data_IF_314061236934
#
_entry.id   IF_314061236934
#
_cell.length_a   1.000
_cell.length_b   1.000
_cell.length_c   1.000
_cell.angle_alpha   90.00
_cell.angle_beta   90.00
_cell.angle_gamma   90.00
#
_symmetry.space_group_name_H-M   'P 1'
#
loop_
_entity.id
_entity.type
_entity.pdbx_description
1 polymer ?
#
# COMPACT_ATOMS: atom_id res chain seq x y z
N UNK A 1 -76.64 -12.28 -79.21
CA UNK A 1 -76.28 -11.18 -78.36
C UNK A 1 -75.54 -11.12 -77.34
N UNK A 2 -74.47 -10.70 -77.11
CA UNK A 2 -73.71 -10.93 -76.02
C UNK A 2 -73.59 -9.68 -75.26
N UNK A 3 -72.85 -9.49 -73.89
CA UNK A 3 -72.44 -8.95 -72.70
C UNK A 3 -72.45 -9.59 -71.65
N UNK A 4 -71.78 -10.80 -71.34
CA UNK A 4 -71.10 -10.63 -69.58
C UNK A 4 -69.17 -10.43 -70.02
N UNK A 5 -69.62 -9.76 -69.18
CA UNK A 5 -68.21 -8.77 -69.07
C UNK A 5 -67.10 -9.83 -68.64
N UNK A 6 -65.82 -10.14 -69.05
CA UNK A 6 -64.76 -10.62 -68.69
C UNK A 6 -63.64 -9.60 -67.70
N UNK A 7 -63.66 -9.68 -66.75
CA UNK A 7 -62.75 -8.73 -66.02
C UNK A 7 -61.46 -9.33 -65.39
N UNK A 8 -60.32 -8.86 -66.42
CA UNK A 8 -59.32 -9.75 -66.43
C UNK A 8 -58.45 -9.45 -65.20
N UNK A 9 -57.98 -10.71 -64.46
CA UNK A 9 -57.73 -10.06 -63.23
C UNK A 9 -56.04 -9.52 -62.71
N UNK A 10 -55.97 -8.20 -62.21
CA UNK A 10 -54.42 -7.37 -62.11
C UNK A 10 -53.44 -8.48 -61.46
N UNK A 11 -52.59 -8.38 -62.02
CA UNK A 11 -51.25 -9.52 -61.38
C UNK A 11 -50.86 -8.62 -60.40
N UNK A 12 -51.32 -9.15 -58.98
CA UNK A 12 -50.78 -8.56 -57.84
C UNK A 12 -48.98 -8.73 -58.27
N UNK A 13 -48.18 -7.35 -58.28
CA UNK A 13 -46.75 -7.09 -58.21
C UNK A 13 -46.68 -7.43 -56.08
N UNK A 14 -46.02 -8.50 -56.31
CA UNK A 14 -45.62 -9.01 -54.66
C UNK A 14 -44.77 -8.56 -54.82
N UNK A 15 -44.44 -7.15 -54.60
CA UNK A 15 -42.73 -6.71 -54.45
C UNK A 15 -42.53 -7.12 -52.68
N UNK A 16 -41.40 -7.97 -53.32
CA UNK A 16 -40.53 -8.73 -51.94
C UNK A 16 -39.46 -7.76 -52.13
N UNK A 17 -39.88 -7.49 -50.51
CA UNK A 17 -38.85 -6.35 -50.36
C UNK A 17 -37.41 -8.10 -50.28
N UNK A 18 -36.72 -7.93 -51.02
CA UNK A 18 -35.52 -8.69 -51.00
C UNK A 18 -35.08 -7.69 -49.51
N UNK A 19 -34.96 -8.72 -48.46
CA UNK A 19 -33.98 -8.49 -46.96
C UNK A 19 -32.90 -8.70 -47.36
N UNK A 20 -32.22 -7.42 -47.86
CA UNK A 20 -30.72 -7.90 -47.96
C UNK A 20 -30.26 -9.02 -47.16
N UNK A 21 -29.28 -9.91 -47.40
CA UNK A 21 -28.66 -11.28 -46.26
C UNK A 21 -27.17 -10.20 -45.83
N UNK A 22 -27.75 -9.49 -44.68
CA UNK A 22 -26.86 -8.84 -44.19
C UNK A 22 -25.77 -9.98 -42.99
N UNK A 23 -26.04 -11.11 -43.35
CA UNK A 23 -24.73 -11.75 -42.42
C UNK A 23 -23.73 -11.95 -42.73
N UNK A 24 -23.20 -11.42 -44.08
CA UNK A 24 -21.67 -10.87 -44.04
C UNK A 24 -21.17 -10.06 -43.13
N UNK A 25 -21.78 -8.90 -43.23
CA UNK A 25 -21.38 -7.92 -42.01
C UNK A 25 -21.00 -8.38 -40.40
N UNK A 26 -22.25 -9.21 -39.92
CA UNK A 26 -22.45 -9.22 -38.58
C UNK A 26 -20.61 -10.05 -38.03
N UNK A 27 -20.30 -11.07 -39.20
CA UNK A 27 -19.19 -12.00 -38.98
C UNK A 27 -17.77 -10.62 -38.51
N UNK A 28 -17.40 -10.10 -39.70
CA UNK A 28 -16.14 -9.13 -39.34
C UNK A 28 -16.75 -8.64 -37.72
N UNK A 29 -17.88 -7.82 -37.77
CA UNK A 29 -18.03 -7.07 -36.48
C UNK A 29 -18.47 -7.49 -35.39
N UNK A 30 -18.99 -9.03 -35.37
CA UNK A 30 -18.62 -9.72 -34.18
C UNK A 30 -17.08 -10.48 -33.65
N UNK A 31 -15.78 -10.49 -34.73
CA UNK A 31 -14.62 -10.28 -34.87
C UNK A 31 -14.09 -9.65 -34.20
N UNK A 32 -14.53 -7.98 -34.50
CA UNK A 32 -13.70 -6.93 -33.97
C UNK A 32 -14.27 -6.37 -32.85
N UNK A 33 -15.42 -6.71 -32.18
CA UNK A 33 -15.46 -6.87 -30.70
C UNK A 33 -14.93 -8.23 -30.37
N UNK A 34 -14.74 -8.86 -30.69
CA UNK A 34 -14.13 -10.32 -29.55
C UNK A 34 -12.82 -9.60 -29.37
N UNK A 35 -12.37 -8.76 -30.37
CA UNK A 35 -10.72 -8.68 -30.68
C UNK A 35 -10.25 -7.17 -29.58
N UNK A 36 -11.60 -6.71 -29.26
CA UNK A 36 -11.54 -5.53 -28.43
C UNK A 36 -11.80 -5.89 -27.10
N UNK A 37 -12.61 -7.09 -26.94
CA UNK A 37 -12.62 -7.38 -25.56
C UNK A 37 -11.17 -7.97 -24.74
N UNK A 38 -10.79 -8.86 -25.85
CA UNK A 38 -9.31 -9.22 -25.92
C UNK A 38 -8.19 -8.38 -25.63
N UNK A 39 -8.75 -7.04 -25.99
CA UNK A 39 -7.58 -6.32 -25.91
C UNK A 39 -7.32 -5.22 -24.42
N UNK A 40 -8.89 -5.17 -24.54
CA UNK A 40 -9.27 -4.58 -22.70
C UNK A 40 -8.99 -5.66 -21.48
N UNK A 41 -9.22 -6.40 -22.10
CA UNK A 41 -8.75 -7.34 -20.81
C UNK A 41 -7.72 -7.30 -20.83
N UNK A 42 -6.89 -7.68 -21.44
CA UNK A 42 -5.12 -7.71 -21.42
C UNK A 42 -4.21 -6.57 -20.86
N UNK A 43 -4.94 -5.37 -21.23
CA UNK A 43 -4.72 -4.09 -20.65
C UNK A 43 -4.87 -3.82 -19.66
N UNK A 44 -6.39 -4.55 -19.07
CA UNK A 44 -6.77 -4.29 -17.83
C UNK A 44 -6.22 -5.49 -16.58
N UNK A 45 -5.64 -6.74 -17.19
CA UNK A 45 -4.72 -7.61 -16.27
C UNK A 45 -3.30 -6.45 -16.55
N UNK A 46 -2.80 -6.23 -17.09
CA UNK A 46 -1.55 -5.13 -17.28
C UNK A 46 -1.84 -3.98 -15.88
N UNK A 47 -2.66 -3.11 -16.21
CA UNK A 47 -2.72 -2.07 -15.37
C UNK A 47 -3.16 -2.25 -13.99
N UNK A 48 -3.91 -3.39 -14.08
CA UNK A 48 -4.23 -4.00 -12.75
C UNK A 48 -3.13 -4.61 -11.65
N UNK A 49 -1.52 -4.66 -12.59
CA UNK A 49 -0.25 -4.63 -11.42
C UNK A 49 -0.18 -4.25 -10.56
N UNK A 50 -0.20 -4.56 -9.12
CA UNK A 50 0.21 -3.94 -8.05
C UNK A 50 1.64 -3.74 -8.33
N UNK A 51 2.16 -2.42 -8.06
CA UNK A 51 3.59 -1.66 -8.25
C UNK A 51 4.58 -2.65 -7.03
N UNK A 52 5.42 -2.70 -7.16
CA UNK A 52 6.43 -3.70 -6.24
C UNK A 52 6.70 -2.62 -5.60
N UNK A 53 7.18 -3.16 -4.20
CA UNK A 53 7.72 -2.23 -3.01
C UNK A 53 9.27 -2.21 -3.37
N UNK A 54 9.50 -0.27 -3.21
CA UNK A 54 10.59 0.33 -3.55
C UNK A 54 11.51 0.59 -2.39
N UNK A 55 12.79 0.65 -2.48
CA UNK A 55 14.06 1.28 -1.90
C UNK A 55 13.75 2.73 -1.12
N UNK A 56 13.52 2.85 -0.63
CA UNK A 56 13.46 4.59 0.57
C UNK A 56 14.92 5.11 -0.06
N UNK A 57 15.75 4.47 0.07
CA UNK A 57 16.85 5.43 0.43
C UNK A 57 17.57 5.82 -1.21
N UNK A 58 17.01 4.51 -2.64
CA UNK A 58 17.41 4.81 -3.70
C UNK A 58 15.88 5.79 -4.23
N UNK A 59 15.32 5.60 -3.60
CA UNK A 59 14.10 6.62 -4.17
C UNK A 59 14.13 8.81 -3.48
N UNK A 60 14.79 8.79 -1.89
CA UNK A 60 15.99 9.27 -1.71
C UNK A 60 16.79 9.74 -2.60
N UNK A 61 17.92 9.49 -2.38
CA UNK A 61 19.07 9.93 -3.42
C UNK A 61 18.24 10.33 -4.71
N UNK A 62 17.19 9.72 -5.68
CA UNK A 62 16.89 10.01 -7.32
C UNK A 62 16.19 11.21 -6.80
N UNK A 63 15.17 11.41 -5.70
CA UNK A 63 14.66 12.70 -5.37
C UNK A 63 15.27 13.89 -4.96
N UNK A 64 16.15 14.30 -4.30
CA UNK A 64 16.75 14.65 -3.68
C UNK A 64 18.08 15.15 -4.81
N UNK A 65 18.41 14.27 -5.94
CA UNK A 65 18.99 14.56 -7.16
C UNK A 65 18.01 15.65 -7.91
N UNK A 66 16.51 15.18 -8.57
CA UNK A 66 15.73 15.62 -8.98
C UNK A 66 16.07 17.23 -8.18
N UNK A 67 15.31 17.71 -7.31
CA UNK A 67 14.97 18.54 -6.77
C UNK A 67 15.65 19.84 -6.99
N UNK A 68 17.34 19.23 -6.47
CA UNK A 68 18.39 19.93 -6.15
C UNK A 68 19.57 20.38 -7.68
N UNK A 69 18.47 20.20 -8.80
CA UNK A 69 18.52 20.34 -9.89
C UNK A 69 19.73 21.49 -10.18
N UNK A 70 19.28 22.80 -9.55
CA UNK A 70 19.74 23.76 -9.83
C UNK A 70 21.10 24.50 -8.53
N UNK A 71 21.07 23.23 -7.33
CA UNK A 71 21.85 23.68 -6.54
C UNK A 71 22.49 21.93 -5.78
N UNK A 72 23.47 21.80 -6.48
CA UNK A 72 24.14 20.20 -6.66
C UNK A 72 24.37 19.73 -5.14
N UNK A 73 24.64 20.99 -4.53
CA UNK A 73 25.24 20.95 -3.00
C UNK A 73 24.10 20.68 -2.12
N UNK A 74 23.00 20.92 -2.48
CA UNK A 74 21.98 20.48 -1.41
C UNK A 74 21.58 18.98 -2.01
N UNK A 75 21.89 18.02 -2.67
CA UNK A 75 21.65 16.48 -3.25
C UNK A 75 23.34 15.95 -2.23
N UNK A 76 23.91 16.30 -2.30
CA UNK A 76 25.46 15.78 -1.58
C UNK A 76 25.40 15.80 -0.12
N UNK A 77 24.98 17.06 0.13
CA UNK A 77 25.21 17.45 1.89
C UNK A 77 24.46 16.11 2.86
N UNK A 78 24.48 16.16 4.27
CA UNK A 78 23.77 15.59 4.83
C UNK A 78 22.72 16.27 5.24
N UNK A 79 21.25 15.64 5.26
CA UNK A 79 19.96 16.22 5.39
C UNK A 79 19.65 16.02 6.98
N UNK A 80 18.76 17.40 7.06
CA UNK A 80 18.10 16.82 7.61
C UNK A 80 17.13 15.57 8.13
N UNK A 81 16.82 15.32 9.39
CA UNK A 81 15.83 14.39 9.98
C UNK A 81 14.37 15.01 9.34
N UNK A 82 13.77 13.66 8.31
CA UNK A 82 13.02 13.78 7.62
C UNK A 82 13.00 13.96 6.15
N UNK A 83 14.10 13.84 5.82
CA UNK A 83 13.84 14.12 4.31
C UNK A 83 14.08 12.29 3.40
N UNK A 84 14.00 11.31 4.42
CA UNK A 84 13.55 9.56 3.99
C UNK A 84 12.58 9.69 3.95
N UNK A 85 11.53 10.45 5.01
CA UNK A 85 9.83 10.22 5.16
C UNK A 85 9.21 11.27 4.12
N UNK A 86 9.49 12.02 3.88
CA UNK A 86 9.30 13.28 2.80
C UNK A 86 9.46 12.17 1.73
N UNK A 87 10.82 12.11 0.90
CA UNK A 87 11.05 11.65 -0.09
C UNK A 87 9.98 10.41 -0.84
N UNK A 88 10.08 9.45 0.47
CA UNK A 88 9.43 8.11 0.65
C UNK A 88 7.61 8.15 0.07
N UNK A 89 6.95 9.44 0.77
CA UNK A 89 5.72 10.47 0.19
C UNK A 89 5.50 10.65 -0.77
N UNK A 90 6.91 11.32 -1.39
CA UNK A 90 6.94 11.62 -3.14
C UNK A 90 7.11 10.31 -4.04
N UNK A 91 7.56 9.40 -3.34
CA UNK A 91 7.78 8.38 -4.14
C UNK A 91 6.30 7.41 -4.45
N UNK A 92 5.22 7.48 -3.12
CA UNK A 92 4.12 6.93 -3.31
C UNK A 92 3.28 7.67 -4.06
N UNK A 93 3.34 9.27 -3.95
CA UNK A 93 2.74 9.79 -5.03
C UNK A 93 2.82 10.06 -6.48
N UNK A 94 3.99 9.75 -6.80
CA UNK A 94 4.54 8.93 -7.98
C UNK A 94 4.22 8.16 -8.27
N UNK A 95 4.22 6.94 -7.63
CA UNK A 95 3.99 5.63 -7.89
C UNK A 95 2.27 5.89 -8.39
N UNK A 96 1.52 6.31 -7.32
CA UNK A 96 0.16 6.65 -7.66
C UNK A 96 -0.20 7.22 -9.55
N UNK A 97 0.73 7.87 -9.89
CA UNK A 97 0.87 8.89 -11.55
C UNK A 97 1.69 8.15 -12.29
N UNK A 98 2.77 7.44 -12.14
CA UNK A 98 3.46 6.36 -13.07
C UNK A 98 3.53 4.98 -12.98
N UNK A 99 2.28 4.53 -12.63
CA UNK A 99 2.41 2.88 -12.62
C UNK A 99 1.34 3.04 -14.22
N UNK A 100 1.54 1.11 -14.84
CA UNK A 100 0.90 1.15 -15.87
C UNK A 100 -0.52 1.40 -15.62
N UNK A 101 -1.12 2.31 -16.78
CA UNK A 101 -2.38 2.71 -16.99
C UNK A 101 -2.49 4.26 -15.93
N UNK A 102 -1.40 4.54 -15.34
CA UNK A 102 -1.81 6.41 -14.59
C UNK A 102 -3.18 6.11 -13.08
N UNK A 103 -2.81 7.01 -13.09
CA UNK A 103 -4.09 7.06 -12.02
C UNK A 103 -5.92 6.80 -12.90
N UNK A 104 -6.32 5.31 -12.40
CA UNK A 104 -7.51 5.01 -12.61
C UNK A 104 -8.49 5.31 -12.08
N UNK A 105 -8.71 5.74 -10.99
CA UNK A 105 -9.72 5.93 -10.09
C UNK A 105 -10.74 7.01 -10.48
N UNK A 106 -10.02 8.07 -11.05
CA UNK A 106 -11.02 9.18 -11.92
C UNK A 106 -11.32 8.36 -12.91
N UNK A 107 -10.83 7.93 -13.78
CA UNK A 107 -11.20 7.32 -15.25
C UNK A 107 -12.55 7.28 -15.63
N UNK A 108 -13.12 7.66 -16.33
CA UNK A 108 -14.61 7.26 -16.79
C UNK A 108 -14.88 7.01 -18.19
N UNK A 109 -13.35 6.23 -18.74
CA UNK A 109 -13.65 4.90 -19.60
C UNK A 109 -13.03 3.51 -19.20
N UNK A 110 -13.17 2.51 -19.76
CA UNK A 110 -12.93 0.97 -19.96
C UNK A 110 -11.32 1.08 -20.14
N UNK A 111 -10.89 0.28 -19.33
CA UNK A 111 -11.06 -0.99 -18.11
C UNK A 111 -11.30 -0.45 -17.22
N UNK A 112 -11.07 0.84 -16.38
CA UNK A 112 -10.85 1.35 -15.15
C UNK A 112 -11.97 1.04 -14.60
N UNK A 113 -13.87 1.19 -15.61
CA UNK A 113 -14.81 0.58 -15.28
C UNK A 113 -15.33 -0.50 -15.09
N UNK A 114 -14.45 -1.73 -15.24
CA UNK A 114 -14.81 -2.46 -15.36
C UNK A 114 -14.17 -3.47 -13.91
N UNK A 115 -12.45 -2.99 -14.23
CA UNK A 115 -11.79 -3.64 -13.38
C UNK A 115 -11.82 -2.64 -11.95
N UNK A 116 -12.25 -2.77 -10.67
CA UNK A 116 -12.11 -1.61 -9.85
C UNK A 116 -11.13 -2.10 -8.54
N UNK A 117 -10.65 -3.19 -8.63
CA UNK A 117 -9.54 -3.61 -7.87
C UNK A 117 -8.49 -2.46 -7.51
N UNK A 118 -7.88 -2.00 -8.76
CA UNK A 118 -6.85 -1.52 -9.12
C UNK A 118 -7.26 0.06 -8.42
N UNK A 119 -8.24 1.06 -9.52
CA UNK A 119 -8.94 1.87 -8.42
C UNK A 119 -9.03 1.74 -6.84
N UNK A 120 -9.59 1.04 -6.32
CA UNK A 120 -9.41 0.99 -4.90
C UNK A 120 -8.69 0.35 -3.79
N UNK A 121 -7.39 0.40 -4.47
CA UNK A 121 -5.82 -0.18 -4.16
C UNK A 121 -5.25 1.67 -4.44
N UNK A 122 -5.70 2.29 -5.27
CA UNK A 122 -4.76 3.83 -5.52
C UNK A 122 -6.00 4.72 -4.22
N UNK A 123 -6.99 4.25 -4.16
CA UNK A 123 -8.28 5.07 -3.28
C UNK A 123 -6.98 4.67 -1.60
N UNK A 124 -6.82 3.12 -1.29
CA UNK A 124 -5.97 3.14 0.08
C UNK A 124 -4.55 3.68 0.27
N UNK A 125 -4.20 3.82 -0.70
CA UNK A 125 -2.64 4.54 -1.13
C UNK A 125 -2.64 6.09 -1.06
N UNK A 126 -4.13 6.48 -1.83
CA UNK A 126 -3.89 7.81 -1.32
C UNK A 126 -4.56 8.52 0.17
N UNK A 127 -5.03 7.47 0.60
CA UNK A 127 -5.65 8.06 2.02
C UNK A 127 -4.35 7.59 2.81
N UNK A 128 -3.40 7.07 2.84
CA UNK A 128 -2.49 6.84 3.41
C UNK A 128 -1.66 7.90 3.42
N UNK A 129 -1.14 8.44 2.04
CA UNK A 129 -0.69 9.74 1.79
C UNK A 129 -1.00 10.85 2.33
N UNK A 130 -2.74 11.13 2.03
CA UNK A 130 -3.34 12.14 2.85
C UNK A 130 -3.25 12.06 4.68
N UNK A 131 -2.85 10.64 5.39
CA UNK A 131 -3.23 11.05 6.87
C UNK A 131 -1.77 11.24 7.18
N UNK A 132 -0.67 11.07 6.48
CA UNK A 132 0.35 11.20 6.70
C UNK A 132 1.00 12.42 6.62
N UNK A 133 0.24 13.45 5.23
CA UNK A 133 0.52 14.86 5.00
C UNK A 133 -0.03 15.68 6.11
N UNK A 134 -1.22 15.31 6.54
CA UNK A 134 -2.16 16.03 7.89
C UNK A 134 -1.36 16.07 9.17
N UNK A 135 -0.04 14.78 9.13
CA UNK A 135 0.47 15.14 10.46
C UNK A 135 2.37 15.46 10.16
N UNK A 136 2.22 15.71 8.72
CA UNK A 136 3.94 16.26 8.73
C UNK A 136 3.91 17.73 9.09
N UNK A 137 2.89 18.83 9.21
CA UNK A 137 3.10 20.19 9.81
C UNK A 137 3.42 20.22 11.21
N UNK A 138 2.75 19.22 12.03
CA UNK A 138 3.35 18.83 13.55
C UNK A 138 4.42 17.87 14.03
N UNK A 139 5.18 17.40 12.40
CA UNK A 139 6.59 16.41 12.49
C UNK A 139 7.35 17.52 12.70
N UNK A 140 6.75 18.54 11.96
CA UNK A 140 8.35 19.79 11.47
C UNK A 140 8.19 20.45 12.70
N UNK A 141 9.65 20.98 13.28
CA UNK A 141 10.14 21.84 13.98
C UNK A 141 9.07 23.65 13.72
N UNK A 142 9.41 23.80 12.57
CA UNK A 142 8.92 25.19 11.99
C UNK A 142 7.56 24.68 11.07
N UNK A 143 7.26 26.32 10.84
CA UNK A 143 5.76 26.20 10.08
C UNK A 143 6.91 26.49 8.38
N UNK A 144 6.51 25.07 7.66
CA UNK A 144 6.48 25.32 6.35
C UNK A 144 5.16 25.52 4.95
N UNK A 145 5.06 26.25 4.52
CA UNK A 145 4.15 27.09 3.25
C UNK A 145 4.12 25.39 2.68
N UNK A 146 5.23 24.72 2.09
CA UNK A 146 5.40 23.70 1.26
C UNK A 146 4.84 22.78 2.11
N UNK A 147 4.14 22.31 3.43
CA UNK A 147 4.05 21.39 3.55
C UNK A 147 2.30 21.60 3.87
N UNK A 148 2.04 22.80 3.51
CA UNK A 148 0.67 23.52 3.79
C UNK A 148 -0.12 22.77 2.57
N UNK A 149 0.66 23.54 1.34
CA UNK A 149 0.22 23.46 0.21
C UNK A 149 0.09 21.89 -0.27
N UNK A 150 1.37 21.30 -0.41
CA UNK A 150 1.31 19.89 -0.50
C UNK A 150 -0.07 18.77 0.24
N UNK A 151 -0.45 19.62 1.62
CA UNK A 151 -1.56 19.03 2.09
C UNK A 151 -2.82 19.44 1.52
N UNK A 152 -2.57 20.55 1.12
CA UNK A 152 -4.29 20.91 0.39
C UNK A 152 -4.33 20.55 -0.81
N UNK A 153 -3.26 20.04 -1.47
CA UNK A 153 -3.20 19.41 -3.03
C UNK A 153 -3.28 18.13 -2.92
N UNK A 154 -2.88 17.13 -1.58
CA UNK A 154 -3.77 15.88 -1.48
C UNK A 154 -5.02 15.75 -1.02
N UNK A 155 -5.52 16.99 -0.41
CA UNK A 155 -7.02 17.00 -0.02
C UNK A 155 -8.23 16.76 -0.76
N UNK A 156 -7.85 16.97 -2.41
CA UNK A 156 -8.59 16.82 -3.09
C UNK A 156 -9.73 15.87 -3.38
N UNK A 157 -10.45 16.04 -4.02
CA UNK A 157 -11.47 14.80 -3.91
C UNK A 157 -10.97 14.10 -5.17
N UNK A 158 -10.94 12.42 -4.75
CA UNK A 158 -9.71 11.38 -5.14
C UNK A 158 -10.79 10.49 -6.67
N UNK A 159 -11.86 11.23 -7.02
CA UNK A 159 -12.26 10.94 -8.57
C UNK A 159 -12.84 12.05 -9.32
N UNK A 160 -12.08 13.26 -9.28
CA UNK A 160 -11.96 14.42 -9.87
C UNK A 160 -11.32 13.87 -11.22
N UNK A 161 -11.81 14.18 -12.53
CA UNK A 161 -11.34 13.76 -13.57
C UNK A 161 -11.52 15.28 -14.47
N UNK A 162 -12.28 16.33 -14.37
CA UNK A 162 -12.24 17.35 -14.46
C UNK A 162 -11.59 18.85 -13.96
N UNK A 163 -11.20 19.57 -14.72
CA UNK A 163 -9.88 20.15 -14.30
C UNK A 163 -10.27 21.12 -12.74
N UNK A 164 -9.36 21.38 -11.50
CA UNK A 164 -8.03 20.60 -11.73
C UNK A 164 -8.33 19.13 -11.46
N UNK A 165 -7.81 17.83 -12.17
CA UNK A 165 -7.99 16.34 -11.94
C UNK A 165 -7.23 16.21 -11.21
N UNK A 166 -7.45 15.17 -10.30
CA UNK A 166 -7.16 14.10 -9.37
C UNK A 166 -4.91 13.89 -9.66
N UNK A 167 -5.43 13.97 -10.88
CA UNK A 167 -3.38 13.68 -11.25
C UNK A 167 -2.90 14.95 -11.18
N UNK A 168 -3.68 15.86 -11.68
CA UNK A 168 -2.99 17.46 -11.38
C UNK A 168 -2.32 17.70 -9.70
N UNK A 169 -3.37 17.39 -9.17
CA UNK A 169 -3.38 17.92 -7.64
C UNK A 169 -2.41 17.00 -6.78
N UNK A 170 -1.92 15.59 -7.77
CA UNK A 170 -0.92 14.68 -7.45
C UNK A 170 0.52 15.19 -7.83
N UNK A 171 0.35 15.68 -8.73
CA UNK A 171 1.84 16.60 -9.42
C UNK A 171 2.34 17.55 -8.72
N UNK A 172 1.27 18.63 -8.07
CA UNK A 172 1.28 19.79 -7.37
C UNK A 172 1.71 19.51 -5.67
N UNK A 173 1.29 18.27 -5.30
CA UNK A 173 1.84 17.32 -3.98
C UNK A 173 3.48 17.45 -4.04
N UNK A 174 3.81 16.49 -5.29
CA UNK A 174 4.86 16.21 -5.41
C UNK A 174 5.86 17.70 -5.92
N UNK A 175 5.48 18.36 -6.04
CA UNK A 175 6.46 19.74 -6.41
C UNK A 175 6.88 20.33 -4.92
N UNK A 176 5.29 20.48 -4.18
CA UNK A 176 5.69 21.13 -2.73
C UNK A 176 6.37 20.09 -1.61
N UNK A 177 6.06 19.19 -1.60
CA UNK A 177 7.29 17.95 -1.08
C UNK A 177 8.48 17.85 -1.53
N UNK A 178 8.65 18.03 -2.57
CA UNK A 178 10.11 18.87 -3.20
C UNK A 178 10.92 19.74 -2.99
N UNK A 179 9.70 21.10 -2.80
CA UNK A 179 10.75 22.24 -1.94
C UNK A 179 10.86 21.68 -0.90
N UNK A 180 10.22 21.75 0.17
CA UNK A 180 10.22 20.51 1.57
C UNK A 180 11.91 20.21 1.42
N UNK A 181 11.45 18.92 0.92
CA UNK A 181 12.89 18.06 0.65
C UNK A 181 14.04 18.91 0.13
N UNK A 182 14.07 19.71 -0.70
CA UNK A 182 15.61 20.53 -0.80
C UNK A 182 15.58 21.72 0.45
N UNK A 183 14.69 22.43 0.99
CA UNK A 183 14.97 22.65 2.61
C UNK A 183 15.45 21.93 3.65
N UNK A 184 15.05 20.60 3.82
CA UNK A 184 15.42 19.72 4.58
C UNK A 184 17.09 19.32 4.30
N UNK A 185 17.23 19.16 2.81
CA UNK A 185 18.57 19.23 2.40
C UNK A 185 19.51 20.44 2.56
N UNK A 186 19.07 21.64 2.77
CA UNK A 186 19.71 22.62 2.81
C UNK A 186 20.03 22.76 4.96
N UNK A 187 19.31 22.19 5.97
CA UNK A 187 18.99 22.39 7.35
C UNK A 187 18.36 23.48 7.25
N UNK A 188 17.30 24.04 6.17
CA UNK A 188 16.67 25.16 6.41
C UNK A 188 15.62 24.33 7.26
N UNK A 189 14.99 23.66 7.24
CA UNK A 189 13.80 22.50 7.84
C UNK A 189 14.09 20.97 8.44
N UNK A 190 13.39 20.66 9.18
CA UNK A 190 13.88 19.42 9.99
C UNK A 190 12.56 19.24 10.87
N UNK A 191 12.41 17.81 10.99
CA UNK A 191 11.52 17.05 11.82
C UNK A 191 12.20 17.31 13.27
N UNK A 192 10.82 17.08 14.36
CA UNK A 192 11.04 17.17 15.85
C UNK A 192 12.20 16.02 16.48
N UNK A 193 12.53 16.66 17.52
CA UNK A 193 13.75 15.51 18.09
C UNK A 193 12.95 14.73 19.19
N UNK A 194 11.94 15.01 19.56
CA UNK A 194 11.25 14.40 20.06
C UNK A 194 10.08 13.54 19.38
N UNK A 195 9.47 12.26 20.08
CA UNK A 195 8.64 11.16 19.84
C UNK A 195 7.41 11.68 19.96
N UNK A 196 6.71 12.97 20.21
CA UNK A 196 5.47 13.11 20.74
C UNK A 196 4.39 13.13 19.33
N UNK A 197 5.20 14.07 17.98
CA UNK A 197 4.31 14.04 16.92
C UNK A 197 4.34 12.57 16.66
N UNK A 198 5.30 11.66 16.39
CA UNK A 198 5.02 10.50 15.70
C UNK A 198 4.83 9.22 16.57
N UNK A 199 4.52 9.61 17.77
CA UNK A 199 3.28 8.76 18.60
C UNK A 199 1.86 9.08 18.19
N UNK A 200 1.85 10.46 17.63
CA UNK A 200 -0.02 10.80 17.43
C UNK A 200 -0.26 10.43 16.17
N UNK A 201 1.21 10.32 15.51
CA UNK A 201 0.78 9.46 13.87
C UNK A 201 0.76 8.25 13.56
N UNK A 202 1.68 7.73 14.43
CA UNK A 202 1.12 5.74 14.76
C UNK A 202 0.03 5.62 15.66
N UNK A 203 -0.75 6.43 16.36
CA UNK A 203 -1.91 6.01 17.19
C UNK A 203 -2.39 6.05 15.86
N UNK A 204 -2.67 6.78 15.00
CA UNK A 204 -3.94 7.11 13.86
C UNK A 204 -3.56 5.94 13.05
N UNK A 205 -2.35 5.51 12.90
CA UNK A 205 -2.01 4.45 12.09
C UNK A 205 -2.65 3.43 12.43
N UNK A 206 -3.04 3.34 14.21
CA UNK A 206 -3.43 1.97 14.54
C UNK A 206 -4.94 2.01 14.82
N UNK A 207 -5.73 3.07 14.61
CA UNK A 207 -7.27 3.32 14.44
C UNK A 207 -7.59 3.18 13.04
N UNK A 208 -6.71 3.74 11.85
CA UNK A 208 -6.91 3.03 10.71
C UNK A 208 -7.06 1.98 10.20
N UNK A 209 -5.86 1.36 10.85
CA UNK A 209 -5.56 -0.35 10.37
C UNK A 209 -6.91 -1.16 11.43
N UNK A 210 -6.87 -0.74 12.52
CA UNK A 210 -8.66 -1.08 13.35
C UNK A 210 -9.36 -0.80 12.20
N UNK A 211 -9.60 0.08 12.08
CA UNK A 211 -11.29 0.22 10.67
C UNK A 211 -11.34 -0.46 9.85
N UNK A 212 -10.08 -0.95 8.80
CA UNK A 212 -9.90 -1.44 7.93
C UNK A 212 -9.90 -3.41 8.55
N UNK A 213 -9.23 -3.60 9.70
CA UNK A 213 -9.55 -5.03 10.30
C UNK A 213 -10.88 -5.02 10.93
N UNK A 214 -12.16 -4.19 10.70
CA UNK A 214 -13.34 -4.49 11.17
C UNK A 214 -13.98 -4.44 9.65
N UNK A 215 -13.34 -3.75 8.84
CA UNK A 215 -14.42 -3.90 7.38
C UNK A 215 -14.36 -5.27 6.82
N UNK A 216 -12.48 -5.51 6.57
CA UNK A 216 -11.69 -6.85 6.35
C UNK A 216 -13.26 -8.04 7.07
N UNK A 217 -13.50 -8.05 8.45
CA UNK A 217 -14.26 -9.05 8.47
C UNK A 217 -15.88 -9.02 9.15
N UNK A 218 -16.25 -7.95 8.69
CA UNK A 218 -17.15 -8.30 8.90
C UNK A 218 -18.17 -8.45 7.55
N UNK A 219 -17.89 -9.01 6.22
CA UNK A 219 -18.06 -10.04 5.18
C UNK A 219 -17.36 -11.70 5.76
N UNK A 220 -16.89 -12.02 7.17
CA UNK A 220 -16.45 -13.14 7.35
C UNK A 220 -17.62 -13.99 7.95
N UNK A 221 -18.09 -15.47 7.53
CA UNK A 221 -18.35 -15.94 8.08
C UNK A 221 -18.60 -16.72 9.70
N UNK A 222 -16.85 -16.70 9.91
CA UNK A 222 -16.42 -17.58 10.84
C UNK A 222 -16.21 -16.61 12.19
N UNK A 223 -17.54 -16.83 12.54
CA UNK A 223 -17.23 -15.96 14.21
C UNK A 223 -15.95 -16.08 14.94
N UNK A 224 -15.88 -17.52 15.35
CA UNK A 224 -15.14 -18.10 16.43
C UNK A 224 -14.01 -17.39 15.93
N UNK A 225 -13.23 -17.61 14.39
CA UNK A 225 -11.99 -17.37 14.17
C UNK A 225 -11.95 -15.30 14.47
N UNK A 226 -12.99 -15.08 14.06
CA UNK A 226 -12.68 -13.67 13.94
C UNK A 226 -12.50 -13.07 15.63
N UNK A 227 -13.58 -13.43 16.92
CA UNK A 227 -13.33 -13.91 18.36
C UNK A 227 -11.36 -13.64 18.86
N UNK A 228 -10.87 -15.22 18.05
CA UNK A 228 -9.83 -15.26 18.26
C UNK A 228 -8.71 -14.35 17.59
N UNK A 229 -8.87 -12.92 17.17
CA UNK A 229 -8.56 -11.96 16.72
C UNK A 229 -8.88 -11.31 17.55
N UNK A 230 -9.49 -10.90 18.38
CA UNK A 230 -10.06 -9.95 19.13
C UNK A 230 -10.91 -9.10 19.19
N UNK A 231 -11.72 -9.84 17.70
CA UNK A 231 -12.36 -8.50 16.93
C UNK A 231 -13.57 -8.42 17.50
N UNK A 232 -14.34 -7.39 17.90
CA UNK A 232 -15.97 -7.88 18.36
C UNK A 232 -16.70 -8.35 17.41
N UNK A 233 -17.69 -8.90 17.60
CA UNK A 233 -18.37 -9.54 16.46
C UNK A 233 -19.49 -9.12 16.35
N UNK A 234 -20.34 -8.36 17.69
CA UNK A 234 -21.33 -7.67 17.46
C UNK A 234 -21.27 -6.37 17.64
N UNK A 235 -20.26 -5.49 17.50
CA UNK A 235 -19.77 -4.06 17.14
C UNK A 235 -19.25 -4.23 15.71
N UNK A 236 -19.64 -5.19 14.59
CA UNK A 236 -18.78 -5.28 13.23
C UNK A 236 -19.75 -4.10 12.68
N UNK A 237 -19.78 -3.36 11.36
CA UNK A 237 -20.22 -3.26 10.57
C UNK A 237 -21.30 -3.97 9.75
N UNK A 238 -22.68 -3.06 8.87
CA UNK A 238 -23.25 -4.03 7.86
C UNK A 238 -22.22 -5.41 7.42
N UNK A 239 -22.66 -6.14 7.12
CA UNK A 239 -21.72 -7.70 6.01
C UNK A 239 -21.81 -6.97 4.79
N UNK A 240 -20.34 -6.92 4.19
CA UNK A 240 -19.85 -6.23 3.08
C UNK A 240 -20.94 -7.29 2.03
N UNK A 241 -21.49 -6.91 1.04
CA UNK A 241 -21.73 -7.95 -0.14
C UNK A 241 -20.75 -8.37 -0.97
N UNK A 242 -21.03 -9.57 -1.30
CA UNK A 242 -20.06 -10.53 -1.64
C UNK A 242 -19.16 -9.83 -3.21
N UNK A 243 -19.65 -9.02 -3.91
CA UNK A 243 -19.19 -7.99 -4.74
C UNK A 243 -18.79 -6.87 -4.72
N UNK A 244 -18.54 -6.42 -3.08
CA UNK A 244 -17.47 -5.26 -2.79
C UNK A 244 -16.47 -6.03 -1.70
N UNK A 245 -16.50 -7.11 -1.76
CA UNK A 245 -15.35 -7.92 -1.07
C UNK A 245 -13.98 -7.23 -1.35
N UNK A 246 -13.70 -7.54 -2.63
CA UNK A 246 -12.28 -6.92 -3.17
C UNK A 246 -11.87 -5.72 -3.30
N UNK A 247 -13.35 -4.25 -2.68
CA UNK A 247 -13.70 -3.38 -2.96
C UNK A 247 -12.56 -2.82 -0.99
N UNK A 248 -12.72 -3.31 -0.11
CA UNK A 248 -11.85 -3.64 0.74
C UNK A 248 -10.65 -4.14 0.98
N UNK A 249 -10.79 -5.15 0.38
CA UNK A 249 -9.63 -5.56 0.11
C UNK A 249 -8.78 -5.24 -0.53
N UNK A 250 -8.42 -4.78 -1.32
CA UNK A 250 -7.77 -3.76 -2.28
C UNK A 250 -7.34 -2.25 -1.72
N UNK A 251 -7.85 -1.86 -1.34
CA UNK A 251 -8.04 -0.51 -0.24
C UNK A 251 -7.07 -1.06 0.76
N UNK A 252 -7.48 -1.86 1.48
CA UNK A 252 -6.45 -2.40 2.64
C UNK A 252 -5.29 -2.45 2.40
N UNK A 253 -4.76 -3.49 0.75
CA UNK A 253 -3.96 -3.78 0.41
C UNK A 253 -2.93 -2.59 0.15
N UNK A 254 -3.62 -1.50 -0.31
CA UNK A 254 -3.14 0.12 -1.08
C UNK A 254 -2.47 0.68 0.32
N UNK A 255 -3.31 0.90 1.85
CA UNK A 255 -3.15 1.29 2.99
C UNK A 255 -1.89 0.66 3.45
N UNK A 256 -1.76 -0.53 3.30
CA UNK A 256 -0.68 -1.07 4.07
C UNK A 256 0.62 -1.16 3.23
N UNK A 257 0.30 -1.16 1.56
CA UNK A 257 1.66 -1.02 0.63
C UNK A 257 2.43 0.73 0.98
N UNK A 258 1.44 1.54 0.86
CA UNK A 258 2.07 3.06 1.07
C UNK A 258 2.53 2.98 2.51
N UNK A 259 1.77 2.35 3.76
CA UNK A 259 2.39 2.70 5.38
C UNK A 259 3.81 1.84 5.01
N UNK A 260 4.57 0.48 4.36
CA UNK A 260 5.22 -0.24 4.56
C UNK A 260 6.21 0.98 4.41
N UNK A 261 6.23 2.06 3.09
CA UNK A 261 7.39 2.96 2.46
C UNK A 261 7.54 3.94 3.45
N UNK A 262 6.23 4.06 4.18
CA UNK A 262 6.61 5.12 5.42
C UNK A 262 6.96 4.94 6.20
N UNK A 263 6.34 3.82 6.81
CA UNK A 263 7.28 3.39 7.79
C UNK A 263 8.93 3.23 7.86
N UNK A 264 9.36 2.46 6.43
CA UNK A 264 10.82 2.82 6.07
C UNK A 264 11.09 3.88 6.53
N UNK A 265 10.51 4.80 5.88
CA UNK A 265 11.44 6.42 5.91
C UNK A 265 11.15 6.83 7.15
N UNK A 266 10.50 6.43 8.46
CA UNK A 266 10.31 6.71 9.50
C UNK A 266 11.73 6.03 10.19
N UNK A 267 12.20 4.89 10.24
CA UNK A 267 12.95 4.12 10.67
C UNK A 267 13.94 4.34 10.45
N UNK A 268 14.26 5.60 9.11
CA UNK A 268 16.23 6.07 8.57
C UNK A 268 15.86 7.57 9.73
N UNK A 269 14.51 8.24 9.41
CA UNK A 269 14.55 9.53 10.19
C UNK A 269 14.89 9.77 11.35
N UNK A 270 14.14 8.67 12.13
CA UNK A 270 13.77 8.25 13.54
C UNK A 270 15.08 7.37 14.36
N UNK A 271 16.00 7.33 13.62
CA UNK A 271 16.73 5.69 14.30
C UNK A 271 17.42 5.76 15.42
N UNK A 272 17.77 7.31 16.09
CA UNK A 272 18.21 7.73 16.95
C UNK A 272 17.33 7.43 18.20
N UNK A 273 16.12 8.11 17.85
CA UNK A 273 14.98 7.84 18.59
C UNK A 273 14.33 6.79 19.06
N UNK A 274 14.63 5.74 17.94
CA UNK A 274 14.04 4.27 17.58
C UNK A 274 14.53 3.39 18.39
N UNK A 275 15.89 4.07 18.63
CA UNK A 275 17.25 3.30 19.44
C UNK A 275 17.15 3.57 21.20
N UNK A 276 16.64 4.69 20.87
CA UNK A 276 16.71 5.51 22.60
C UNK A 276 15.22 5.00 23.17
N UNK A 277 14.12 4.60 22.39
CA UNK A 277 13.20 4.02 23.19
C UNK A 277 13.08 2.54 23.18
N UNK A 278 13.91 1.90 22.63
CA UNK A 278 14.37 0.50 22.26
C UNK A 278 13.32 -0.26 21.20
N UNK A 279 12.56 0.66 20.28
CA UNK A 279 11.49 0.45 19.65
C UNK A 279 11.66 -0.33 18.12
N UNK A 280 12.81 -0.17 17.57
CA UNK A 280 13.37 -0.65 16.64
C UNK A 280 13.01 -2.22 16.05
N UNK A 281 13.00 -3.02 17.20
CA UNK A 281 12.33 -4.14 17.20
C UNK A 281 10.93 -4.36 17.08
N UNK A 282 9.96 -3.55 17.45
CA UNK A 282 8.58 -3.17 16.91
C UNK A 282 8.27 -3.06 15.19
N UNK A 283 8.71 -1.40 15.37
CA UNK A 283 8.84 -1.26 13.85
C UNK A 283 9.93 -2.35 13.19
N UNK A 284 10.42 -2.87 13.11
CA UNK A 284 10.71 -4.41 11.98
C UNK A 284 9.55 -5.14 11.90
N UNK A 285 9.18 -5.91 13.24
CA UNK A 285 8.08 -6.35 12.96
C UNK A 285 6.67 -6.01 12.45
N UNK A 286 6.43 -4.64 12.93
CA UNK A 286 5.20 -4.05 12.12
C UNK A 286 5.36 -3.77 10.23
N UNK A 287 6.32 -3.25 10.08
CA UNK A 287 6.45 -3.31 8.72
C UNK A 287 6.68 -4.83 7.94
N UNK A 288 7.19 -6.14 8.30
CA UNK A 288 7.27 -7.58 8.31
C UNK A 288 5.71 -8.22 8.08
N UNK A 289 4.52 -7.34 9.16
CA UNK A 289 3.42 -7.91 8.77
C UNK A 289 2.53 -7.38 7.86
N UNK A 290 3.02 -6.21 7.40
CA UNK A 290 2.24 -4.85 6.39
C UNK A 290 3.17 -5.83 5.20
N UNK A 291 4.48 -6.61 5.30
CA UNK A 291 4.47 -7.25 3.45
C UNK A 291 4.12 -8.42 3.73
N UNK A 292 3.46 -9.30 4.69
CA UNK A 292 2.85 -10.17 4.43
C UNK A 292 1.44 -9.83 4.03
N UNK A 293 1.07 -9.13 4.00
CA UNK A 293 -0.54 -8.04 3.24
C UNK A 293 -0.25 -8.39 1.65
N UNK A 294 1.15 -8.26 1.34
CA UNK A 294 1.89 -7.57 -0.13
C UNK A 294 2.20 -9.00 -0.92
N UNK A 295 1.57 -10.32 -0.14
CA UNK A 295 2.27 -11.14 -0.53
C UNK A 295 1.03 -11.81 -1.96
N UNK A 296 1.70 -12.74 -2.65
CA UNK A 296 0.84 -12.73 -4.33
C UNK A 296 -0.13 -13.41 -4.01
N UNK A 297 -1.15 -13.18 -4.91
CA UNK A 297 -2.63 -13.73 -4.88
C UNK A 297 -2.73 -14.35 -6.04
N UNK A 298 -2.77 -15.52 -5.56
CA UNK A 298 -2.90 -16.84 -6.90
C UNK A 298 -4.54 -16.96 -7.47
N UNK A 299 -5.49 -16.73 -6.98
CA UNK A 299 -7.07 -16.72 -7.10
C UNK A 299 -7.18 -15.30 -8.23
N UNK A 300 -7.76 -15.20 -8.83
CA UNK A 300 -8.41 -14.09 -10.06
C UNK A 300 -9.64 -13.54 -8.95
N UNK A 301 -10.26 -13.99 -8.19
CA UNK A 301 -11.13 -13.32 -7.39
C UNK A 301 -10.97 -13.42 -5.80
N UNK A 302 -11.32 -12.61 -5.35
CA UNK A 302 -11.03 -12.42 -3.65
C UNK A 302 -12.37 -13.29 -3.02
N UNK A 303 -11.58 -14.11 -2.17
CA UNK A 303 -12.84 -14.95 -1.71
C UNK A 303 -12.57 -15.05 -0.26
N UNK A 304 -14.32 -15.26 0.19
CA UNK A 304 -14.27 -15.63 1.79
C UNK A 304 -14.34 -17.05 2.15
N UNK A 305 -14.01 -17.94 2.05
CA UNK A 305 -14.24 -19.46 2.28
C UNK A 305 -14.93 -19.58 3.69
N UNK A 306 -15.55 -20.59 4.59
CA UNK A 306 -15.78 -21.34 5.31
C UNK A 306 -14.31 -21.89 5.31
N UNK A 307 -13.53 -22.10 6.72
CA UNK A 307 -12.58 -22.85 7.16
C UNK A 307 -12.12 -24.33 6.76
N UNK A 308 -13.54 -24.78 6.76
CA UNK A 308 -13.57 -25.86 5.92
C UNK A 308 -13.82 -26.50 4.64
N UNK A 309 -13.74 -25.15 3.46
CA UNK A 309 -13.91 -25.38 2.10
C UNK A 309 -12.56 -25.54 1.70
N UNK A 310 -12.81 -25.90 0.10
CA UNK A 310 -11.32 -25.70 -0.71
C UNK A 310 -10.60 -24.22 -1.20
N UNK A 311 -11.63 -23.33 -0.49
CA UNK A 311 -11.08 -21.73 -1.23
C UNK A 311 -10.87 -20.76 0.25
N UNK A 312 -9.83 -20.74 -0.08
CA UNK A 312 -8.94 -19.55 0.68
C UNK A 312 -9.81 -18.27 1.18
N UNK A 313 -10.12 -17.89 2.32
CA UNK A 313 -11.00 -16.34 3.18
C UNK A 313 -9.71 -15.98 3.27
N UNK A 314 -9.40 -15.09 2.20
CA UNK A 314 -8.46 -14.05 1.92
C UNK A 314 -8.50 -13.04 2.58
N UNK A 315 -9.76 -12.31 3.04
CA UNK A 315 -10.16 -11.64 3.99
C UNK A 315 -10.21 -12.00 5.63
N UNK A 316 -9.96 -12.98 6.10
CA UNK A 316 -9.54 -13.56 6.90
C UNK A 316 -7.99 -13.18 7.43
N UNK A 317 -7.25 -13.88 6.53
CA UNK A 317 -5.85 -13.78 6.35
C UNK A 317 -5.40 -12.57 6.46
N UNK A 318 -6.11 -11.56 5.19
CA UNK A 318 -6.01 -10.20 5.20
C UNK A 318 -6.05 -9.28 6.40
N UNK A 319 -6.97 -9.93 7.33
CA UNK A 319 -7.62 -8.88 8.66
C UNK A 319 -6.78 -9.42 9.61
N UNK A 320 -6.24 -10.93 9.72
CA UNK A 320 -5.32 -11.37 10.96
C UNK A 320 -4.18 -10.45 10.99
N UNK A 321 -3.61 -10.51 9.68
CA UNK A 321 -2.02 -9.24 9.73
C UNK A 321 -2.45 -7.92 9.51
N UNK A 322 -3.61 -7.19 9.58
CA UNK A 322 -4.24 -5.85 9.78
C UNK A 322 -4.26 -5.61 11.26
N UNK A 323 -4.83 -6.44 11.86
CA UNK A 323 -4.51 -6.71 13.20
C UNK A 323 -3.61 -6.76 13.93
N UNK A 324 -2.06 -7.43 13.49
CA UNK A 324 -1.42 -7.77 14.40
C UNK A 324 -0.44 -6.56 14.06
N UNK A 325 -0.62 -5.50 13.16
CA UNK A 325 0.00 -4.43 12.61
C UNK A 325 -0.84 -3.19 13.60
N UNK A 326 -1.72 -3.22 13.39
CA UNK A 326 -2.36 -2.04 14.51
C UNK A 326 -1.87 -2.44 15.70
N UNK A 327 -2.03 -3.26 16.62
CA UNK A 327 -1.66 -3.93 17.69
C UNK A 327 0.28 -3.05 17.73
N UNK A 328 0.91 -3.38 16.65
CA UNK A 328 2.19 -3.66 16.85
C UNK A 328 2.72 -1.58 16.57
N UNK A 329 1.64 -1.15 15.84
CA UNK A 329 1.71 0.50 15.79
C UNK A 329 0.83 1.14 16.93
N UNK A 330 0.03 0.25 18.07
CA UNK A 330 0.05 1.06 19.16
C UNK A 330 0.78 0.66 19.76
N UNK A 331 1.52 -0.23 19.90
CA UNK A 331 2.63 0.06 21.26
C UNK A 331 3.93 0.28 20.39
N UNK A 332 4.29 0.43 19.58
CA UNK A 332 5.22 1.91 18.79
C UNK A 332 4.80 2.89 19.29
N UNK A 333 4.08 3.50 19.37
CA UNK A 333 3.46 4.76 19.69
C UNK A 333 3.93 5.05 21.08
N UNK A 334 3.03 4.02 22.15
CA UNK A 334 3.28 4.21 23.31
C UNK A 334 4.85 4.21 23.86
N UNK A 335 5.82 3.67 22.81
CA UNK A 335 7.17 3.79 23.43
C UNK A 335 8.29 4.68 22.90
N UNK A 336 7.60 5.50 21.85
CA UNK A 336 8.31 6.62 21.45
C UNK A 336 7.83 7.77 22.13
N UNK A 337 6.39 8.19 22.88
CA UNK A 337 6.03 9.08 23.32
C UNK A 337 6.99 9.44 24.67
N UNK A 338 6.77 10.72 24.62
CA UNK A 338 7.87 11.17 25.50
C UNK A 338 9.36 10.90 25.42
N UNK A 339 9.96 10.43 24.18
CA UNK A 339 11.23 10.32 24.53
C UNK A 339 11.68 11.40 23.61
N UNK A 340 12.89 11.55 23.86
CA UNK A 340 13.66 12.70 23.19
C UNK A 340 14.99 12.40 23.53
N UNK A 341 15.76 12.79 21.84
CA UNK A 341 17.17 12.72 21.62
C UNK A 341 17.82 14.51 21.57
N UNK A 342 18.76 14.41 21.37
CA UNK A 342 19.36 14.98 21.23
C UNK A 342 19.52 16.20 19.42
N UNK A 343 19.31 17.14 19.60
CA UNK A 343 19.26 17.97 18.29
C UNK A 343 20.00 17.23 16.92
N UNK A 344 19.63 17.13 15.99
CA UNK A 344 20.36 16.66 14.98
C UNK A 344 20.91 17.67 14.56
N UNK A 345 22.65 17.44 14.81
CA UNK A 345 23.48 18.17 13.96
C UNK A 345 24.33 18.03 12.67
N UNK A 346 24.51 18.60 11.87
CA UNK A 346 25.03 18.17 10.62
C UNK A 346 26.39 17.91 10.57
N UNK A 347 27.18 16.53 11.08
CA UNK A 347 28.58 16.21 10.94
C UNK A 347 29.22 16.71 9.31
N UNK A 348 29.86 17.99 9.77
CA UNK A 348 30.45 18.66 8.60
C UNK A 348 31.75 17.58 8.41
N UNK A 349 31.52 17.55 6.89
CA UNK A 349 32.28 16.82 6.23
C UNK A 349 34.08 16.89 6.71
N UNK A 350 34.71 16.06 7.30
CA UNK A 350 35.58 16.40 8.08
C UNK A 350 36.19 16.98 6.97
N UNK A 351 37.24 18.09 6.52
CA UNK A 351 37.93 18.31 5.45
C UNK A 351 39.26 18.32 6.23
N UNK A 352 39.60 17.14 5.70
CA UNK A 352 41.13 16.48 6.06
C UNK A 352 41.47 16.93 4.25
N UNK A 353 41.96 17.96 4.38
CA UNK A 353 42.70 18.16 3.15
C UNK A 353 43.92 17.59 3.47
N UNK A 354 44.48 16.91 2.53
CA UNK A 354 45.63 16.16 2.25
C UNK A 354 46.72 17.36 2.53
N UNK A 355 47.59 17.58 3.57
CA UNK A 355 48.14 18.66 3.55
C UNK A 355 49.30 18.50 2.65
N UNK A 356 49.54 19.33 1.45
CA UNK A 356 50.41 19.23 -0.05
C UNK A 356 51.79 18.95 0.43
N UNK A 357 51.99 18.05 0.09
CA UNK A 357 53.29 17.37 -0.07
C UNK A 357 54.01 18.48 -0.31
N UNK A 358 55.36 19.35 0.28
CA UNK A 358 55.92 20.00 -0.32
C UNK A 358 56.88 19.50 -1.18
N UNK A 359 57.04 19.55 -2.36
CA UNK A 359 58.48 19.38 -3.36
C UNK A 359 59.66 19.70 -2.55
N UNK A 360 60.21 19.35 -1.73
CA UNK A 360 61.41 18.94 -1.45
C UNK A 360 62.84 18.46 -2.09
N UNK A 361 63.76 19.08 -2.78
CA UNK A 361 64.43 18.36 -3.90
C UNK A 361 65.36 17.42 -3.88
N UNK A 362 64.68 16.30 -5.16
CA UNK A 362 65.58 15.20 -5.26
C UNK A 362 67.19 15.78 -5.07
N UNK A 363 68.15 14.83 -4.34
CA UNK A 363 69.46 15.06 -4.81
C UNK A 363 69.63 13.47 -5.37
N UNK A 364 70.69 13.64 -6.50
CA UNK A 364 71.29 12.62 -7.36
C UNK A 364 72.39 11.47 -6.61
N UNK A 365 71.27 10.40 -6.16
CA UNK A 365 72.83 9.58 -6.93
C UNK A 365 72.09 7.76 -7.41
N UNK A 366 71.94 7.16 -8.17
CA UNK A 366 71.51 5.89 -8.11
C UNK A 366 72.42 4.94 -7.86
N UNK A 367 72.48 3.61 -8.44
CA UNK A 367 72.18 2.81 -9.36
C UNK A 367 71.40 1.88 -9.75
N UNK A 368 70.71 2.00 -10.98
CA UNK A 368 70.05 1.16 -11.80
C UNK A 368 69.79 -0.45 -11.36
N UNK A 369 68.50 -0.87 -11.95
CA UNK A 369 68.27 -2.11 -12.39
C UNK A 369 67.43 -1.90 -13.48
N UNK A 370 67.51 -2.55 -14.97
CA UNK A 370 67.00 -3.46 -15.84
C UNK A 370 65.67 -2.44 -16.36
N UNK A 371 65.07 -2.65 -17.70
CA UNK A 371 64.15 -2.23 -18.52
C UNK A 371 64.05 -3.20 -19.38
N UNK A 372 62.52 -3.74 -19.15
CA UNK A 372 62.12 -4.26 -20.59
C UNK A 372 60.78 -3.68 -20.98
N UNK A 373 60.57 -3.20 -22.39
CA UNK A 373 60.02 -2.35 -23.38
C UNK A 373 58.38 -2.89 -23.57
N UNK A 374 57.56 -1.99 -24.07
CA UNK A 374 56.43 -1.98 -24.64
C UNK A 374 55.52 -2.52 -25.55
N UNK A 375 54.59 -3.46 -25.60
CA UNK A 375 53.57 -3.21 -27.13
C UNK A 375 52.10 -3.80 -26.22
N UNK A 376 51.19 -3.03 -26.95
CA UNK A 376 50.98 -2.52 -27.69
C UNK A 376 49.32 -2.91 -27.78
N UNK A 377 48.05 -1.97 -28.41
CA UNK A 377 46.46 -1.89 -28.48
C UNK A 377 46.65 -3.17 -29.16
N UNK A 378 45.42 -4.05 -28.69
CA UNK A 378 45.02 -4.71 -29.72
C UNK A 378 43.28 -4.94 -29.45
N UNK A 379 42.15 -4.47 -29.91
CA UNK A 379 40.58 -4.75 -29.88
C UNK A 379 40.70 -6.16 -29.83
N UNK A 380 39.23 -6.56 -29.08
CA UNK A 380 38.77 -7.66 -29.84
C UNK A 380 37.07 -7.78 -28.97
N UNK A 381 36.00 -7.52 -30.13
CA UNK A 381 34.79 -7.68 -29.55
C UNK A 381 34.40 -9.06 -29.56
N UNK A 382 32.72 -9.35 -29.30
CA UNK A 382 32.20 -10.52 -28.01
C UNK A 382 32.45 -12.21 -28.51
N UNK A 383 32.73 -12.72 -27.63
CA UNK A 383 32.46 -14.22 -27.56
C UNK A 383 31.39 -14.61 -26.91
N UNK A 384 31.02 -16.02 -27.90
CA UNK A 384 29.58 -17.17 -28.13
C UNK A 384 29.37 -17.48 -26.96
N UNK A 385 28.05 -17.54 -26.46
CA UNK A 385 27.35 -18.95 -26.55
C UNK A 385 28.00 -19.81 -25.84
N UNK A 386 27.91 -20.61 -24.72
CA UNK A 386 27.76 -21.86 -24.49
C UNK A 386 27.01 -22.46 -23.27
N UNK A 387 26.17 -23.35 -23.97
CA UNK A 387 25.21 -24.22 -23.09
C UNK A 387 25.84 -25.34 -22.50
N UNK A 388 25.52 -25.59 -21.17
CA UNK A 388 25.67 -26.57 -20.51
C UNK A 388 24.30 -27.02 -19.71
N UNK A 389 24.21 -28.13 -19.23
CA UNK A 389 22.69 -29.32 -19.19
C UNK A 389 22.13 -29.09 -18.32
N UNK A 390 20.86 -29.13 -18.59
CA UNK A 390 20.14 -30.02 -17.61
C UNK A 390 20.38 -31.10 -16.63
N UNK A 391 19.98 -31.05 -14.99
CA UNK A 391 19.52 -31.69 -13.93
C UNK A 391 20.16 -31.48 -12.78
N UNK A 392 19.47 -31.03 -11.90
CA UNK A 392 19.56 -31.32 -10.79
C UNK A 392 18.24 -30.72 -10.04
N UNK A 393 17.35 -31.50 -9.27
CA UNK A 393 16.76 -31.32 -8.88
C UNK A 393 16.92 -30.75 -7.04
N UNK A 394 16.75 -30.76 -6.06
CA UNK A 394 17.23 -29.84 -4.67
C UNK A 394 16.13 -31.08 -4.03
N UNK A 395 16.63 -31.88 -3.20
CA UNK A 395 16.09 -33.00 -2.73
C UNK A 395 15.63 -32.51 -1.24
N UNK A 396 14.36 -33.07 -0.81
CA UNK A 396 13.32 -32.16 0.14
C UNK A 396 14.67 -33.32 1.51
N UNK A 397 14.60 -31.83 2.57
CA UNK A 397 15.40 -31.77 4.09
C UNK A 397 14.11 -32.79 4.91
N UNK A 398 14.30 -33.69 5.00
CA UNK A 398 13.74 -34.59 5.94
C UNK A 398 13.44 -34.06 7.53
N UNK A 399 12.94 -33.55 8.32
CA UNK A 399 12.47 -33.56 9.66
C UNK A 399 12.30 -34.98 10.54
N UNK A 400 13.31 -35.71 11.19
CA UNK A 400 13.10 -36.72 12.03
C UNK A 400 11.98 -36.59 12.95
N UNK A 401 11.05 -37.26 13.07
CA UNK A 401 10.29 -37.46 13.79
C UNK A 401 11.25 -38.65 15.40
N UNK A 402 10.87 -38.08 16.50
CA UNK A 402 11.59 -38.80 17.79
C UNK A 402 9.88 -38.77 18.54
N UNK A 403 9.10 -40.31 18.17
CA UNK A 403 8.56 -41.31 18.88
C UNK A 403 9.48 -41.63 20.31
N UNK A 404 9.05 -42.22 21.41
CA UNK A 404 8.36 -41.94 22.98
C UNK A 404 8.56 -42.19 24.14
N UNK A 405 7.65 -41.55 24.84
CA UNK A 405 7.88 -42.95 26.38
C UNK A 405 6.92 -43.20 26.89
N UNK A 406 6.06 -43.79 27.05
CA UNK A 406 4.42 -43.47 27.25
C UNK A 406 4.11 -44.49 28.88
N UNK A 407 3.17 -44.23 29.35
CA UNK A 407 3.04 -44.62 30.59
C UNK A 407 2.95 -43.71 32.34
N UNK A 408 2.07 -43.25 32.38
CA UNK A 408 1.09 -44.05 33.24
C UNK A 408 -0.36 -43.08 33.64
N UNK A 409 -1.20 -44.72 33.69
CA UNK A 409 -2.55 -44.20 33.92
C UNK A 409 -2.95 -44.29 35.77
N UNK A 410 -4.47 -43.68 35.60
CA UNK A 410 -5.34 -44.29 37.02
C UNK A 410 -5.57 -43.02 37.74
N UNK A 411 -7.05 -43.61 38.64
CA UNK A 411 -7.46 -42.66 39.86
C UNK A 411 -7.92 -41.54 40.07
N UNK A 412 -9.02 -41.01 39.49
CA UNK A 412 -10.74 -41.27 39.94
C UNK A 412 -10.77 -39.73 40.95
N UNK A 413 -11.87 -39.21 40.35
CA UNK A 413 -12.62 -38.47 40.69
C UNK A 413 -13.41 -39.04 42.42
N UNK A 414 -13.20 -38.07 43.16
CA UNK A 414 -14.44 -37.13 43.48
C UNK A 414 -14.76 -35.77 43.60
N UNK A 415 -16.36 -35.34 42.88
CA UNK A 415 -16.63 -34.00 43.78
C UNK A 415 -16.90 -33.66 45.10
N UNK A 416 -17.33 -32.55 45.75
CA UNK A 416 -18.32 -32.60 46.19
C UNK A 416 -19.20 -31.47 45.89
N UNK A 417 -20.77 -31.79 45.34
CA UNK A 417 -21.90 -31.02 46.30
C UNK A 417 -22.24 -29.87 46.12
N UNK A 418 -23.63 -29.58 45.11
CA UNK A 418 -24.76 -29.05 45.58
C UNK A 418 -25.33 -28.76 46.73
N UNK A 419 -25.21 -27.60 47.06
CA UNK A 419 -26.26 -26.71 47.92
C UNK A 419 -27.21 -26.38 47.37
N UNK A 420 -28.51 -26.61 47.80
CA UNK A 420 -29.82 -25.71 47.41
C UNK A 420 -29.81 -24.76 48.82
N UNK A 421 -30.21 -23.20 47.81
CA UNK A 421 -31.10 -22.35 48.92
C UNK A 421 -31.80 -21.74 48.01
N UNK A 422 -33.32 -21.29 48.58
CA UNK A 422 -34.67 -21.15 47.86
C UNK A 422 -34.33 -19.59 47.94
N UNK A 423 -35.39 -18.94 47.20
CA UNK A 423 -35.33 -17.58 46.99
C UNK A 423 -36.02 -16.59 48.20
N UNK A 424 -36.45 -15.18 48.15
CA UNK A 424 -37.78 -14.34 48.35
C UNK A 424 -37.90 -13.87 47.19
N UNK A 425 -39.19 -13.97 47.00
CA UNK A 425 -40.09 -12.97 47.15
C UNK A 425 -40.06 -11.58 47.00
N UNK A 426 -40.94 -11.32 45.99
CA UNK A 426 -42.23 -10.23 45.84
C UNK A 426 -41.91 -8.78 46.32
N UNK A 427 -41.92 -7.75 44.99
CA UNK A 427 -42.40 -6.99 45.13
C UNK A 427 -42.41 -5.12 46.07
N UNK A 428 -42.60 -4.01 45.18
CA UNK A 428 -43.15 -3.76 43.90
C UNK A 428 -42.63 -2.74 42.97
N UNK A 429 -42.89 -2.27 41.96
CA UNK A 429 -42.62 -0.91 41.21
C UNK A 429 -43.11 0.17 41.76
N UNK A 430 -42.35 1.07 41.10
CA UNK A 430 -43.25 2.71 41.64
C UNK A 430 -43.73 3.18 40.36
N UNK A 431 -44.88 3.39 40.49
CA UNK A 431 -45.62 4.56 40.00
C UNK A 431 -46.02 4.82 38.31
N UNK A 432 -46.86 4.98 37.59
CA UNK A 432 -47.09 5.64 36.85
C UNK A 432 -47.51 7.05 37.43
N UNK A 433 -47.40 8.19 36.87
CA UNK A 433 -48.29 9.56 36.87
C UNK A 433 -48.22 10.28 35.48
N UNK A 434 -49.13 11.03 35.00
CA UNK A 434 -50.33 10.74 34.07
C UNK A 434 -49.81 11.60 33.21
N UNK A 435 -50.32 11.33 31.75
CA UNK A 435 -50.85 12.61 30.77
C UNK A 435 -51.44 13.64 30.95
N UNK A 436 -51.29 14.87 30.55
CA UNK A 436 -52.31 15.96 30.28
C UNK A 436 -51.73 16.57 29.61
N UNK A 437 -52.51 17.21 28.88
CA UNK A 437 -53.10 17.60 27.56
C UNK A 437 -52.47 18.88 27.22
N UNK A 438 -52.59 19.13 25.60
CA UNK A 438 -52.50 20.03 24.60
C UNK A 438 -53.75 20.95 24.81
N UNK A 439 -53.53 22.41 24.23
CA UNK A 439 -52.55 23.02 23.20
C UNK A 439 -52.88 24.19 23.31
N UNK A 440 -51.89 25.15 23.00
CA UNK A 440 -51.98 26.70 22.29
C UNK A 440 -51.05 27.42 22.12
N UNK A 441 -50.24 27.26 20.68
CA UNK A 441 -50.07 28.33 19.82
C UNK A 441 -48.93 27.71 18.22
#
# INVERSE_FOLDING_TARGET
>A
MPLFGKRKPVAGRTTSLERPEYGWIWKPLLVLVVLYLLATLALGIWWSREPAAFDVEQVTANQRVRVAADQPEAATSPAARGAVTTAALIGVVDTLQRKPGGYLRNDIFPPGLWLDNMPNWEYGVLRQARELAQRLPALEQGESAALEEAREALMGESRDWLYPSTETRLAQAGEHLGEHLLALGKGEAGFADDGEALARWLERVALRLDDLSQRLSASVGEREALRDLAIDTDALPEPTPWYRLDDDFFEARGQAWALLHLLRGVERDYADLLAAAEAGGTLTRLIAELEMTQRRLWSPLVLNGSGFGIFANHSLVMANYTVRARDLASRLAARVEGVEVAAWEPVEPAVTAPEAAVEQGVPEDAPQQEAIPPASEAALAPEAVQEAPEDAAPQAEAVQEAEAVQEDATEEEPMPQEDQMAPPEDMPLPEEAPAEQDPGQ
#
